data_IF_696977472564
#
_entry.id   IF_696977472564
#
_cell.length_a   1.000
_cell.length_b   1.000
_cell.length_c   1.000
_cell.angle_alpha   90.00
_cell.angle_beta   90.00
_cell.angle_gamma   90.00
#
_symmetry.space_group_name_H-M   'P 1'
#
loop_
_entity.id
_entity.type
_entity.pdbx_description
1 polymer ?
#
# COMPACT_ATOMS: atom_id res chain seq x y z
N UNK A 1 18.99 33.09 25.13
CA UNK A 1 17.68 33.04 24.54
C UNK A 1 17.68 32.28 23.04
N UNK A 2 18.22 33.08 22.29
CA UNK A 2 18.77 31.93 20.69
C UNK A 2 18.97 30.69 20.44
N UNK A 3 19.52 30.00 21.72
CA UNK A 3 20.05 28.29 21.96
C UNK A 3 18.33 27.61 21.84
N UNK A 4 17.66 28.22 22.94
CA UNK A 4 16.57 27.97 23.75
C UNK A 4 15.10 27.47 22.44
N UNK A 5 15.12 28.42 21.49
CA UNK A 5 14.50 28.55 20.58
C UNK A 5 14.54 27.39 19.15
N UNK A 6 15.84 27.37 19.48
CA UNK A 6 16.51 26.28 18.25
C UNK A 6 16.33 25.00 19.06
N UNK A 7 16.17 24.77 20.28
CA UNK A 7 16.16 23.25 21.11
C UNK A 7 14.87 22.98 20.89
N UNK A 8 13.42 24.19 21.05
CA UNK A 8 11.93 23.96 21.25
C UNK A 8 11.84 23.55 19.36
N UNK A 9 12.86 24.02 18.90
CA UNK A 9 12.57 24.03 17.28
C UNK A 9 12.31 22.16 17.16
N UNK A 10 13.39 22.10 17.18
CA UNK A 10 14.29 21.02 16.98
C UNK A 10 13.39 19.30 17.89
N UNK A 11 13.03 20.02 18.97
CA UNK A 11 12.07 18.87 19.74
C UNK A 11 10.42 19.31 18.96
N UNK A 12 10.15 20.09 18.49
CA UNK A 12 9.02 20.04 17.68
C UNK A 12 9.00 19.33 16.34
N UNK A 13 10.46 19.60 15.60
CA UNK A 13 10.88 18.89 14.45
C UNK A 13 10.71 17.57 14.91
N UNK A 14 11.15 16.68 15.99
CA UNK A 14 11.40 15.59 16.51
C UNK A 14 10.07 14.78 16.77
N UNK A 15 9.15 15.60 17.40
CA UNK A 15 7.81 15.55 17.94
C UNK A 15 6.96 15.60 16.84
N UNK A 16 7.50 15.89 15.40
CA UNK A 16 6.65 15.89 13.72
C UNK A 16 6.98 14.66 13.13
N UNK A 17 8.33 14.70 13.70
CA UNK A 17 8.56 12.92 13.42
C UNK A 17 8.51 12.12 14.04
N UNK A 18 7.45 11.80 15.18
CA UNK A 18 6.96 10.91 15.82
C UNK A 18 5.24 10.63 16.26
N UNK A 19 5.10 11.24 15.33
CA UNK A 19 3.79 10.96 15.24
C UNK A 19 3.49 9.50 13.97
N UNK A 20 4.07 8.61 14.32
CA UNK A 20 3.30 7.26 13.74
C UNK A 20 1.91 7.56 13.13
N UNK A 21 1.70 7.65 12.50
CA UNK A 21 0.02 7.88 12.01
C UNK A 21 -0.39 5.92 12.09
N UNK A 22 -0.04 4.84 11.85
CA UNK A 22 -0.80 3.92 13.01
C UNK A 22 0.28 2.99 13.03
N UNK A 23 0.08 2.15 14.24
CA UNK A 23 0.96 1.39 14.88
C UNK A 23 0.10 -0.07 14.19
N UNK A 24 1.11 -1.28 13.90
CA UNK A 24 0.39 -2.59 13.08
C UNK A 24 1.04 -3.75 13.74
N UNK A 25 0.26 -3.97 14.46
CA UNK A 25 0.55 -5.39 14.87
C UNK A 25 0.39 -6.51 14.52
N UNK A 26 1.45 -7.32 14.03
CA UNK A 26 1.78 -8.80 13.48
C UNK A 26 2.26 -9.75 14.69
N UNK A 27 1.58 -10.80 14.81
CA UNK A 27 1.56 -12.07 15.46
C UNK A 27 2.51 -13.05 14.84
N UNK A 28 3.55 -14.03 15.02
CA UNK A 28 4.21 -14.55 14.23
C UNK A 28 4.27 -15.66 14.90
N UNK A 29 4.47 -17.31 14.80
CA UNK A 29 4.87 -18.06 15.62
C UNK A 29 6.26 -17.84 16.24
N UNK A 30 7.03 -18.55 17.11
CA UNK A 30 8.94 -18.69 17.31
C UNK A 30 9.16 -19.41 16.67
N UNK A 31 8.46 -20.23 15.77
CA UNK A 31 9.31 -21.18 14.19
C UNK A 31 9.16 -20.34 13.29
N UNK A 32 8.31 -19.34 12.84
CA UNK A 32 8.93 -18.37 11.73
C UNK A 32 8.75 -17.32 11.88
N UNK A 33 9.58 -16.61 13.24
CA UNK A 33 9.75 -15.25 13.56
C UNK A 33 11.11 -14.59 12.76
N UNK A 34 11.86 -15.54 12.01
CA UNK A 34 13.12 -15.18 11.23
C UNK A 34 12.82 -14.21 9.98
N UNK A 35 11.30 -14.75 9.60
CA UNK A 35 10.91 -14.03 8.50
C UNK A 35 10.30 -12.94 8.55
N UNK A 36 9.92 -12.31 9.49
CA UNK A 36 9.47 -10.84 9.46
C UNK A 36 9.85 -10.06 11.30
N UNK A 37 10.30 -8.79 10.80
CA UNK A 37 11.04 -7.80 11.80
C UNK A 37 10.38 -6.78 12.26
N UNK A 38 10.34 -6.23 13.28
CA UNK A 38 9.78 -4.70 13.86
C UNK A 38 10.54 -3.71 12.76
N UNK A 39 9.35 -2.90 11.99
CA UNK A 39 10.03 -1.75 11.08
C UNK A 39 9.51 -0.89 10.91
N UNK A 40 10.01 0.03 10.07
CA UNK A 40 9.33 1.10 10.49
C UNK A 40 9.41 2.40 8.96
N UNK A 41 8.50 2.34 8.46
CA UNK A 41 7.94 3.07 6.86
C UNK A 41 7.31 4.14 6.56
N UNK A 42 8.02 5.03 5.86
CA UNK A 42 7.39 6.28 5.56
C UNK A 42 7.62 6.45 4.12
N UNK A 43 6.25 7.24 3.94
CA UNK A 43 5.77 7.20 2.56
C UNK A 43 4.98 8.25 2.23
N UNK A 44 5.26 8.74 0.80
CA UNK A 44 4.23 10.21 0.57
C UNK A 44 3.39 9.72 -0.24
N UNK A 45 1.72 10.13 0.55
CA UNK A 45 0.59 10.48 -0.18
C UNK A 45 0.38 10.16 -1.27
N UNK A 46 -0.19 10.06 -2.19
CA UNK A 46 -0.84 10.30 -3.19
C UNK A 46 -2.27 10.36 -3.40
N UNK A 47 -2.42 11.19 -4.74
CA UNK A 47 -3.90 10.97 -5.14
C UNK A 47 -4.31 10.69 -6.62
N UNK A 48 -5.27 9.93 -6.92
CA UNK A 48 -5.96 10.27 -8.45
C UNK A 48 -5.66 11.73 -8.83
N UNK A 49 -5.12 11.71 -10.05
CA UNK A 49 -5.24 12.96 -10.94
C UNK A 49 -6.59 13.39 -11.26
N UNK A 50 -7.21 12.27 -11.82
CA UNK A 50 -9.03 12.54 -12.18
C UNK A 50 -9.92 11.86 -11.62
N UNK A 51 -10.40 12.85 -10.65
CA UNK A 51 -11.60 12.42 -9.76
C UNK A 51 -12.91 11.38 -10.21
N UNK A 52 -13.03 11.64 -11.42
CA UNK A 52 -14.31 10.60 -11.98
C UNK A 52 -13.47 9.16 -12.27
N UNK A 53 -11.90 8.84 -12.24
CA UNK A 53 -11.49 8.15 -13.04
C UNK A 53 -11.89 6.34 -12.74
N UNK A 54 -12.57 5.56 -13.73
CA UNK A 54 -12.86 3.85 -12.89
C UNK A 54 -11.82 3.28 -12.13
N UNK A 55 -10.72 3.59 -12.20
CA UNK A 55 -9.80 2.96 -10.90
C UNK A 55 -9.79 3.22 -9.80
N UNK A 56 -10.55 4.97 -9.37
CA UNK A 56 -10.88 4.84 -8.31
C UNK A 56 -12.34 3.99 -7.57
N UNK A 57 -12.64 4.27 -8.26
CA UNK A 57 -13.74 2.84 -8.68
C UNK A 57 -14.04 1.73 -7.67
N UNK A 58 -12.98 0.83 -8.60
CA UNK A 58 -12.46 -0.63 -8.88
C UNK A 58 -11.75 -0.18 -7.30
N UNK A 59 -10.18 0.79 -7.11
CA UNK A 59 -10.07 0.28 -5.61
C UNK A 59 -11.12 0.84 -4.40
N UNK A 60 -11.86 1.34 -4.11
CA UNK A 60 -13.44 1.30 -3.32
C UNK A 60 -13.93 -0.02 -3.59
N UNK A 61 -13.89 -0.32 -4.67
CA UNK A 61 -14.53 -1.80 -4.68
C UNK A 61 -13.92 -2.87 -3.86
N UNK A 62 -12.08 -3.01 -4.43
CA UNK A 62 -11.43 -3.81 -3.50
C UNK A 62 -11.21 -3.82 -2.42
N UNK A 63 -11.61 -2.45 -1.62
CA UNK A 63 -11.23 -2.25 -0.25
C UNK A 63 -12.36 -2.28 0.36
N UNK A 64 -14.00 -3.19 0.10
CA UNK A 64 -14.98 -3.53 0.80
C UNK A 64 -15.05 -4.35 2.02
N UNK A 65 -13.58 -5.54 1.23
CA UNK A 65 -13.97 -6.81 2.44
C UNK A 65 -12.89 -6.45 3.75
N UNK A 66 -12.74 -6.96 4.60
CA UNK A 66 -12.24 -6.29 5.88
C UNK A 66 -10.51 -7.14 6.30
N UNK A 67 -10.43 -8.07 5.16
CA UNK A 67 -9.32 -9.13 5.46
C UNK A 67 -8.07 -9.12 5.07
N UNK A 68 -7.94 -8.05 4.44
CA UNK A 68 -6.62 -7.69 3.88
C UNK A 68 -6.19 -5.75 4.17
N UNK A 69 -5.17 -5.37 4.67
CA UNK A 69 -4.76 -4.40 5.43
C UNK A 69 -4.48 -3.19 4.43
N UNK A 70 -3.54 -3.92 3.50
CA UNK A 70 -2.44 -3.48 2.17
C UNK A 70 -3.07 -3.98 1.06
N UNK A 71 -2.93 -3.49 0.03
CA UNK A 71 -2.63 -3.34 -1.24
C UNK A 71 -1.72 -3.21 -2.20
N UNK A 72 -1.23 -3.93 -3.02
CA UNK A 72 0.19 -3.66 -3.97
C UNK A 72 -0.88 -3.16 -5.32
N UNK A 73 -0.46 -1.74 -6.09
CA UNK A 73 -0.55 -1.62 -7.33
C UNK A 73 0.09 -1.39 -7.62
N UNK A 74 -0.01 -1.93 -8.70
CA UNK A 74 0.92 -1.54 -9.96
C UNK A 74 0.25 -1.15 -11.37
N UNK A 75 1.19 -0.21 -12.26
CA UNK A 75 0.71 0.41 -13.21
C UNK A 75 2.03 0.03 -14.43
N UNK A 76 1.49 -0.25 -15.29
CA UNK A 76 2.52 -0.80 -16.46
C UNK A 76 1.93 -0.45 -17.82
N UNK A 77 3.01 -0.30 -18.66
CA UNK A 77 2.55 0.18 -19.99
C UNK A 77 2.39 -1.35 -21.09
N UNK A 78 2.07 -2.21 -21.78
CA UNK A 78 2.16 -2.96 -22.37
C UNK A 78 1.70 -2.68 -24.03
N UNK A 79 2.59 -2.61 -25.13
CA UNK A 79 2.71 -1.94 -26.25
C UNK A 79 2.15 -0.28 -25.82
N UNK A 80 1.15 0.04 -26.22
CA UNK A 80 -0.19 0.96 -26.39
C UNK A 80 -0.95 1.12 -25.41
N UNK A 81 -1.34 0.19 -24.36
CA UNK A 81 -2.31 0.19 -23.11
C UNK A 81 -1.54 -0.04 -22.21
N UNK A 82 -2.02 0.72 -21.31
CA UNK A 82 -1.31 0.62 -19.69
C UNK A 82 -2.49 -0.52 -18.85
N UNK A 83 -1.70 -1.60 -18.29
CA UNK A 83 -1.94 -2.09 -17.98
C UNK A 83 -1.91 -2.14 -15.97
N UNK A 84 -3.03 -2.31 -15.84
CA UNK A 84 -3.41 -1.95 -13.98
C UNK A 84 -3.43 -3.64 -12.66
N UNK A 85 -2.57 -3.42 -12.33
CA UNK A 85 -3.33 -4.84 -11.32
C UNK A 85 -3.06 -4.22 -9.69
N UNK A 86 -3.92 -5.12 -9.16
CA UNK A 86 -4.04 -4.79 -7.48
C UNK A 86 -3.98 -6.36 -6.82
N UNK A 87 -3.13 -6.08 -6.23
CA UNK A 87 -2.90 -7.47 -5.28
C UNK A 87 -3.35 -7.25 -3.70
N UNK A 88 -4.07 -8.46 -2.70
CA UNK A 88 -3.68 -8.12 -1.43
C UNK A 88 -2.81 -8.31 -1.20
N UNK A 89 -1.94 -7.77 0.02
CA UNK A 89 -0.18 -7.88 0.74
C UNK A 89 -0.41 -8.15 2.29
N UNK A 90 0.13 -8.54 3.21
CA UNK A 90 0.23 -8.78 4.43
C UNK A 90 1.38 -7.73 4.65
N UNK A 91 1.52 -6.81 5.75
CA UNK A 91 2.19 -5.78 5.63
C UNK A 91 3.85 -6.06 5.89
N UNK A 92 3.92 -7.94 6.50
CA UNK A 92 5.45 -7.80 6.58
C UNK A 92 6.21 -7.84 4.97
N UNK A 93 5.03 -8.32 4.02
CA UNK A 93 5.51 -8.92 2.91
C UNK A 93 5.67 -7.69 2.06
N UNK A 94 5.31 -6.07 2.66
CA UNK A 94 5.71 -4.85 1.74
C UNK A 94 6.96 -3.97 1.79
N UNK A 95 7.33 -3.40 0.97
CA UNK A 95 6.95 -4.01 -0.35
C UNK A 95 8.10 -4.89 -0.72
N UNK A 96 7.96 -5.75 -1.84
CA UNK A 96 8.28 -6.64 -2.39
C UNK A 96 9.46 -6.84 -2.95
N UNK A 97 10.86 -6.78 -2.69
CA UNK A 97 12.23 -6.70 -2.92
C UNK A 97 12.42 -6.08 -4.47
N UNK A 98 11.94 -6.61 -5.00
CA UNK A 98 11.86 -6.11 -6.68
C UNK A 98 11.03 -4.87 -7.09
N UNK A 99 10.35 -4.44 -6.64
CA UNK A 99 9.25 -3.18 -6.49
C UNK A 99 10.01 -1.83 -6.14
N UNK A 100 9.92 -0.81 -6.85
CA UNK A 100 10.05 0.69 -5.87
C UNK A 100 8.38 0.89 -5.88
N UNK A 101 8.88 1.65 -4.76
CA UNK A 101 7.38 2.25 -3.94
C UNK A 101 7.68 3.78 -4.48
N UNK A 102 6.46 4.36 -5.45
CA UNK A 102 6.29 5.31 -5.53
C UNK A 102 5.55 6.44 -4.42
N UNK A 103 4.12 5.56 -3.85
CA UNK A 103 3.61 6.55 -2.71
C UNK A 103 2.87 5.85 -2.08
N UNK A 104 1.68 6.33 -1.55
CA UNK A 104 0.41 5.52 -0.83
C UNK A 104 -0.96 5.99 -1.39
N UNK A 105 -1.82 5.36 -1.82
CA UNK A 105 -3.21 5.94 -2.19
C UNK A 105 -4.00 5.35 -1.02
N UNK A 106 -4.78 6.58 -0.45
CA UNK A 106 -5.69 6.05 0.43
C UNK A 106 -7.32 6.27 -0.47
N UNK A 107 -7.98 4.96 -0.18
CA UNK A 107 -9.46 5.19 -0.18
C UNK A 107 -9.92 5.90 1.18
N UNK A 108 -11.77 6.58 0.69
CA UNK A 108 -12.04 6.60 1.87
C UNK A 108 -12.82 5.94 2.72
N UNK A 109 -12.58 4.33 2.35
CA UNK A 109 -12.54 3.03 3.13
C UNK A 109 -11.71 2.99 4.55
N UNK A 110 -10.67 3.93 4.48
CA UNK A 110 -9.40 4.04 5.58
C UNK A 110 -8.38 2.46 4.73
N UNK A 111 -8.75 1.90 3.91
CA UNK A 111 -7.48 0.86 3.20
C UNK A 111 -6.43 1.60 2.30
N UNK A 112 -5.26 0.96 2.71
CA UNK A 112 -3.94 1.59 1.81
C UNK A 112 -3.69 0.67 0.51
N UNK A 113 -3.15 2.01 -0.38
CA UNK A 113 -3.06 1.19 -1.56
C UNK A 113 -1.07 1.64 -2.00
N UNK A 114 -0.10 0.79 -1.64
CA UNK A 114 1.68 1.23 -2.51
C UNK A 114 1.40 1.13 -3.71
N UNK A 115 1.65 1.87 -4.34
CA UNK A 115 1.79 2.56 -5.97
C UNK A 115 3.07 2.18 -5.90
N UNK A 116 3.16 0.59 -6.72
CA UNK A 116 4.74 0.72 -7.21
C UNK A 116 4.72 0.13 -8.33
N UNK A 117 6.35 0.30 -8.77
CA UNK A 117 6.70 0.04 -10.32
C UNK A 117 7.97 -0.80 -10.20
N UNK A 118 8.35 -1.28 -11.32
CA UNK A 118 9.71 -1.97 -11.60
C UNK A 118 10.27 -1.20 -12.72
N UNK A 119 10.16 -0.14 -13.68
CA UNK A 119 10.75 0.03 -14.69
C UNK A 119 10.46 1.87 -14.97
N UNK A 120 11.31 2.06 -15.55
CA UNK A 120 11.29 3.43 -16.28
C UNK A 120 10.26 3.80 -16.84
N UNK A 121 9.65 2.99 -17.46
CA UNK A 121 8.18 2.87 -18.20
C UNK A 121 7.11 2.97 -17.44
N UNK A 122 6.83 1.85 -16.79
CA UNK A 122 5.97 2.18 -15.58
C UNK A 122 5.70 3.32 -14.51
N UNK A 123 6.84 3.80 -14.14
CA UNK A 123 7.09 4.94 -13.24
C UNK A 123 6.52 6.32 -14.02
N UNK A 124 6.84 6.34 -15.30
CA UNK A 124 5.94 7.44 -16.60
C UNK A 124 4.29 7.20 -16.16
N UNK A 125 3.81 5.84 -16.25
CA UNK A 125 2.50 5.60 -16.42
C UNK A 125 2.13 6.06 -14.98
N UNK A 126 2.60 5.74 -13.62
CA UNK A 126 2.18 5.85 -12.64
C UNK A 126 2.18 7.35 -12.16
N UNK A 127 3.21 7.99 -12.34
CA UNK A 127 3.02 9.90 -12.43
C UNK A 127 2.19 10.31 -13.66
N UNK A 128 1.49 9.66 -14.36
CA UNK A 128 0.47 9.88 -15.32
C UNK A 128 -1.11 10.02 -14.59
N UNK A 129 -1.07 8.67 -13.90
CA UNK A 129 -2.67 8.50 -13.04
C UNK A 129 -2.16 9.30 -11.93
N UNK A 130 -1.06 9.27 -10.73
CA UNK A 130 -1.00 9.64 -9.58
C UNK A 130 -0.43 10.92 -9.12
N UNK A 131 -0.58 11.46 -8.19
CA UNK A 131 0.00 12.86 -8.12
C UNK A 131 0.57 12.96 -6.97
N UNK A 132 2.02 12.33 -6.13
CA UNK A 132 2.46 13.23 -4.78
C UNK A 132 2.05 14.22 -4.52
N UNK A 133 1.28 14.18 -3.14
CA UNK A 133 1.79 14.97 -1.68
C UNK A 133 2.22 15.04 -1.17
N UNK A 134 2.62 16.44 -0.89
CA UNK A 134 3.92 16.67 0.80
C UNK A 134 3.75 16.18 1.75
N UNK A 135 2.27 15.42 1.78
CA UNK A 135 2.17 14.69 3.05
C UNK A 135 2.78 13.56 3.38
N UNK A 136 2.96 13.03 4.46
CA UNK A 136 3.76 11.44 4.66
C UNK A 136 2.85 10.71 5.53
N UNK A 137 2.97 9.64 5.33
CA UNK A 137 2.40 8.69 6.43
C UNK A 137 3.41 7.74 6.61
N UNK A 138 3.26 6.92 8.16
CA UNK A 138 3.99 6.48 8.80
C UNK A 138 3.73 5.49 9.31
N UNK A 139 4.60 3.96 9.29
CA UNK A 139 4.19 3.09 9.76
C UNK A 139 5.00 2.58 10.36
N UNK A 140 4.45 1.86 11.58
CA UNK A 140 5.45 1.27 12.54
C UNK A 140 4.91 -0.19 12.37
N UNK A 141 5.75 -1.31 12.45
CA UNK A 141 5.21 -2.61 12.29
C UNK A 141 5.94 -3.24 13.55
N UNK A 142 5.56 -3.87 14.43
CA UNK A 142 5.33 -4.40 15.47
C UNK A 142 5.37 -5.68 15.35
N UNK A 143 6.33 -6.67 15.66
CA UNK A 143 5.99 -8.09 15.79
C UNK A 143 6.27 -8.70 17.28
N UNK A 144 4.97 -9.24 17.62
CA UNK A 144 4.62 -9.87 18.95
C UNK A 144 5.00 -11.65 18.40
N UNK A 145 5.87 -12.31 18.93
CA UNK A 145 6.18 -13.51 19.17
C UNK A 145 5.75 -14.26 19.76
N UNK A 146 4.56 -15.66 19.24
CA UNK A 146 3.25 -16.28 19.81
C UNK A 146 4.60 -17.85 20.15
N UNK A 147 4.09 -18.88 20.85
CA UNK A 147 4.07 -19.60 21.21
C UNK A 147 3.63 -20.37 20.17
N UNK A 148 4.46 -21.61 19.62
CA UNK A 148 3.92 -22.21 18.75
C UNK A 148 2.63 -23.39 18.59
N UNK A 149 2.05 -23.59 19.59
CA UNK A 149 0.93 -23.82 20.14
C UNK A 149 -0.21 -23.22 19.50
N UNK A 150 -0.03 -21.78 19.54
CA UNK A 150 -1.18 -20.30 19.39
C UNK A 150 -1.55 -20.77 17.47
N UNK A 151 -2.50 -20.97 17.49
CA UNK A 151 -3.36 -20.62 16.11
C UNK A 151 -3.37 -19.62 15.70
N UNK A 152 -2.29 -19.24 14.42
CA UNK A 152 -2.77 -17.80 13.81
C UNK A 152 -3.36 -18.11 12.41
N UNK A 153 -4.78 -17.33 12.31
CA UNK A 153 -5.53 -17.48 11.66
C UNK A 153 -4.88 -16.71 10.46
N UNK A 154 -4.35 -17.92 9.45
CA UNK A 154 -3.86 -16.74 8.36
C UNK A 154 -5.25 -17.19 7.62
N UNK A 155 -5.64 -15.87 6.97
CA UNK A 155 -6.99 -15.60 6.22
C UNK A 155 -6.16 -15.51 4.24
N UNK A 156 -6.11 -17.06 3.85
CA UNK A 156 -5.49 -17.17 2.81
C UNK A 156 -6.48 -16.91 1.66
N UNK A 157 -6.96 -15.08 2.31
CA UNK A 157 -8.02 -14.58 1.15
C UNK A 157 -7.39 -13.96 0.14
N UNK A 158 -7.49 -14.54 -1.21
CA UNK A 158 -6.74 -13.78 -2.29
C UNK A 158 -7.26 -12.38 -2.80
N UNK A 159 -7.24 -11.28 -3.17
CA UNK A 159 -8.24 -10.67 -3.71
C UNK A 159 -6.94 -9.66 -4.85
N UNK A 160 -7.47 -10.22 -5.86
CA UNK A 160 -6.24 -9.82 -7.05
C UNK A 160 -7.37 -8.81 -8.17
N UNK A 161 -7.18 -8.27 -8.88
CA UNK A 161 -7.28 -7.65 -10.40
C UNK A 161 -6.33 -7.05 -11.10
N UNK A 162 -6.82 -7.42 -12.48
CA UNK A 162 -5.88 -7.07 -13.49
C UNK A 162 -6.71 -6.31 -14.64
N UNK A 163 -6.30 -5.32 -15.16
CA UNK A 163 -7.21 -4.60 -16.14
C UNK A 163 -6.83 -3.99 -17.34
N UNK A 164 -6.96 -3.16 -18.25
CA UNK A 164 -5.89 -2.30 -18.96
C UNK A 164 -6.91 -0.85 -19.12
N UNK A 165 -6.16 -0.10 -19.72
CA UNK A 165 -7.17 0.94 -20.22
C UNK A 165 -7.51 0.63 -21.75
N UNK A 166 -8.26 1.03 -22.47
CA UNK A 166 -8.71 1.26 -24.00
C UNK A 166 -9.65 2.58 -24.11
N UNK A 167 -8.55 3.45 -24.31
CA UNK A 167 -8.49 5.24 -24.02
C UNK A 167 -8.95 5.18 -22.76
N UNK A 168 -10.27 6.24 -22.54
CA UNK A 168 -10.57 6.79 -21.02
C UNK A 168 -11.43 5.64 -20.20
N UNK A 169 -11.63 4.60 -20.78
CA UNK A 169 -12.63 3.05 -20.14
C UNK A 169 -11.14 2.73 -19.52
N UNK A 170 -11.46 2.02 -18.27
CA UNK A 170 -10.76 0.93 -17.53
C UNK A 170 -11.33 -0.77 -17.89
N UNK A 171 -10.70 -1.48 -18.62
CA UNK A 171 -11.37 -3.01 -19.24
C UNK A 171 -10.79 -3.65 -17.66
N UNK A 172 -11.90 -4.65 -17.47
CA UNK A 172 -11.68 -5.36 -16.28
C UNK A 172 -11.15 -6.92 -16.95
N UNK A 173 -10.01 -7.01 -16.97
CA UNK A 173 -9.45 -8.70 -17.68
C UNK A 173 -10.03 -9.85 -16.41
N UNK A 174 -9.51 -9.49 -15.09
CA UNK A 174 -9.78 -10.55 -14.17
C UNK A 174 -9.96 -9.86 -12.87
N UNK A 175 -11.02 -10.46 -12.51
CA UNK A 175 -11.36 -10.23 -10.82
C UNK A 175 -11.56 -11.51 -9.83
N UNK A 176 -10.76 -11.75 -8.93
CA UNK A 176 -10.74 -12.51 -7.66
C UNK A 176 -11.20 -11.49 -5.82
N UNK A 177 -11.99 -11.94 -5.62
CA UNK A 177 -12.29 -11.32 -4.35
C UNK A 177 -12.98 -12.54 -3.29
N UNK A 178 -12.16 -12.23 -1.92
CA UNK A 178 -12.10 -13.40 -1.22
C UNK A 178 -12.05 -15.03 -1.81
N UNK A 179 -10.92 -14.91 -3.03
CA UNK A 179 -10.79 -16.60 -3.72
C UNK A 179 -11.96 -17.17 -4.36
N UNK A 180 -13.11 -15.94 -4.67
CA UNK A 180 -14.29 -16.04 -5.57
C UNK A 180 -13.83 -15.17 -6.93
N UNK A 181 -13.85 -15.80 -7.85
CA UNK A 181 -13.60 -14.97 -9.33
C UNK A 181 -14.86 -14.73 -10.08
N UNK A 182 -14.72 -13.32 -10.42
CA UNK A 182 -16.67 -12.53 -10.33
C UNK A 182 -16.52 -12.93 -11.76
N UNK A 183 -15.01 -12.43 -12.64
CA UNK A 183 -15.01 -12.30 -13.80
C UNK A 183 -13.81 -12.79 -14.53
#
# INVERSE_FOLDING_TARGET
MRSFLLTILLSIFIQQSAICQSIIKYYTNIRDSSRISNSFYGYNLCVIRRKKNDLYKILTRLSKDSLSEVFILRCDKIMNDITISVQNWEYKDLPPTNMEVYGIFKTSKGKDFFICYDSCESIKVVKKLFRKIKQKNFYQIEVEVLPNDIYIIKNDMTTYYNGYYKGECLITKKLIINNKKIY
#
